data_IF_518679714413
#
_entry.id   IF_518679714413
#
_cell.length_a   1.000
_cell.length_b   1.000
_cell.length_c   1.000
_cell.angle_alpha   90.00
_cell.angle_beta   90.00
_cell.angle_gamma   90.00
#
_symmetry.space_group_name_H-M   'P 1'
#
loop_
_entity.id
_entity.type
_entity.pdbx_description
1 polymer ?
2 water ?
#
# COMPACT_ATOMS: atom_id res chain seq x y z
N UNK A 25 -35.97 14.74 -8.23
CA UNK A 25 -36.65 13.61 -8.87
C UNK A 25 -35.93 12.28 -8.58
N UNK A 26 -36.65 11.14 -8.73
CA UNK A 26 -36.17 9.77 -8.48
C UNK A 26 -35.01 9.38 -9.39
N UNK A 27 -35.12 9.68 -10.71
CA UNK A 27 -34.10 9.37 -11.72
C UNK A 27 -32.83 10.18 -11.51
N UNK A 28 -32.96 11.48 -11.14
CA UNK A 28 -31.85 12.40 -10.89
C UNK A 28 -31.07 12.02 -9.64
N UNK A 29 -31.78 11.65 -8.55
CA UNK A 29 -31.18 11.22 -7.28
C UNK A 29 -30.42 9.88 -7.46
N UNK A 30 -30.97 8.99 -8.31
CA UNK A 30 -30.42 7.66 -8.63
C UNK A 30 -29.14 7.79 -9.45
N UNK A 31 -29.15 8.66 -10.50
CA UNK A 31 -28.04 8.92 -11.41
C UNK A 31 -26.88 9.56 -10.68
N UNK A 32 -27.19 10.44 -9.68
CA UNK A 32 -26.21 11.16 -8.86
C UNK A 32 -25.46 10.19 -7.95
N UNK A 33 -26.20 9.24 -7.33
CA UNK A 33 -25.62 8.23 -6.45
C UNK A 33 -24.76 7.25 -7.25
N UNK A 34 -25.25 6.85 -8.45
CA UNK A 34 -24.55 5.96 -9.37
C UNK A 34 -23.22 6.56 -9.83
N UNK A 35 -23.20 7.90 -10.09
CA UNK A 35 -22.02 8.64 -10.51
C UNK A 35 -21.01 8.78 -9.36
N UNK A 36 -21.50 8.98 -8.12
CA UNK A 36 -20.65 9.10 -6.93
C UNK A 36 -19.96 7.76 -6.60
N UNK A 37 -20.68 6.64 -6.82
CA UNK A 37 -20.24 5.26 -6.60
C UNK A 37 -19.18 4.86 -7.64
N UNK A 38 -19.44 5.15 -8.93
CA UNK A 38 -18.56 4.86 -10.07
C UNK A 38 -17.19 5.54 -9.91
N UNK A 39 -17.18 6.83 -9.48
CA UNK A 39 -16.00 7.68 -9.24
C UNK A 39 -15.15 7.21 -8.04
N UNK A 40 -15.81 6.57 -7.04
CA UNK A 40 -15.17 6.01 -5.84
C UNK A 40 -14.59 4.62 -6.17
N UNK A 41 -15.41 3.74 -6.80
CA UNK A 41 -15.03 2.39 -7.21
C UNK A 41 -13.80 2.41 -8.13
N UNK A 42 -13.75 3.39 -9.05
CA UNK A 42 -12.63 3.52 -9.98
C UNK A 42 -11.38 3.98 -9.25
N UNK A 43 -11.50 4.90 -8.27
CA UNK A 43 -10.37 5.42 -7.51
C UNK A 43 -9.73 4.28 -6.67
N UNK A 44 -10.56 3.56 -5.89
CA UNK A 44 -10.15 2.43 -5.05
C UNK A 44 -9.53 1.34 -5.93
N UNK A 45 -10.14 1.02 -7.07
CA UNK A 45 -9.65 0.05 -8.03
C UNK A 45 -8.30 0.40 -8.63
N UNK A 46 -8.07 1.70 -8.90
CA UNK A 46 -6.80 2.21 -9.44
C UNK A 46 -5.70 2.18 -8.38
N UNK A 47 -6.00 2.66 -7.17
CA UNK A 47 -5.05 2.66 -6.07
C UNK A 47 -4.71 1.19 -5.72
N UNK A 48 -5.71 0.34 -5.68
CA UNK A 48 -5.59 -1.09 -5.40
C UNK A 48 -4.65 -1.79 -6.37
N UNK A 49 -4.73 -1.44 -7.67
CA UNK A 49 -3.87 -2.04 -8.69
C UNK A 49 -2.40 -1.70 -8.36
N UNK A 50 -2.15 -0.47 -7.99
CA UNK A 50 -0.84 0.06 -7.59
C UNK A 50 -0.34 -0.55 -6.28
N UNK A 51 -1.20 -1.12 -5.43
CA UNK A 51 -0.74 -1.74 -4.19
C UNK A 51 -0.38 -3.19 -4.41
N UNK A 52 -1.23 -3.90 -5.17
CA UNK A 52 -1.14 -5.35 -5.42
C UNK A 52 -0.10 -5.77 -6.49
N UNK A 53 0.18 -4.94 -7.48
CA UNK A 53 1.17 -5.29 -8.53
C UNK A 53 2.62 -5.31 -7.94
N UNK A 54 3.17 -4.24 -7.29
CA UNK A 54 4.52 -4.36 -6.70
C UNK A 54 4.57 -5.43 -5.61
N UNK A 55 3.45 -5.68 -4.94
CA UNK A 55 3.38 -6.69 -3.88
C UNK A 55 3.68 -8.11 -4.38
N UNK A 56 3.15 -8.47 -5.54
CA UNK A 56 3.35 -9.77 -6.17
C UNK A 56 4.86 -10.01 -6.40
N UNK A 57 5.58 -8.96 -6.83
CA UNK A 57 7.01 -8.94 -7.11
C UNK A 57 7.83 -9.14 -5.80
N UNK A 58 7.43 -8.44 -4.73
CA UNK A 58 8.06 -8.51 -3.41
C UNK A 58 7.93 -9.93 -2.85
N UNK A 59 6.71 -10.52 -2.88
CA UNK A 59 6.47 -11.88 -2.38
C UNK A 59 7.30 -12.87 -3.19
N UNK A 60 7.15 -12.86 -4.52
CA UNK A 60 7.83 -13.76 -5.44
C UNK A 60 9.34 -13.81 -5.28
N UNK A 61 9.98 -12.65 -5.30
CA UNK A 61 11.44 -12.57 -5.14
C UNK A 61 11.94 -12.79 -3.70
N UNK A 62 11.20 -12.33 -2.65
CA UNK A 62 11.66 -12.60 -1.25
C UNK A 62 11.59 -14.12 -0.94
N UNK A 63 10.60 -14.85 -1.51
CA UNK A 63 10.46 -16.30 -1.33
C UNK A 63 11.68 -17.03 -1.95
N UNK A 64 12.23 -16.50 -3.07
CA UNK A 64 13.41 -17.05 -3.72
C UNK A 64 14.64 -16.84 -2.85
N UNK A 65 14.69 -15.71 -2.10
CA UNK A 65 15.78 -15.38 -1.19
C UNK A 65 15.83 -16.36 -0.04
N UNK A 66 14.65 -16.69 0.54
CA UNK A 66 14.45 -17.64 1.66
C UNK A 66 15.08 -18.99 1.34
N UNK A 67 14.96 -19.46 0.07
CA UNK A 67 15.51 -20.75 -0.38
C UNK A 67 16.73 -20.51 -1.34
N UNK A 68 17.76 -19.80 -0.81
CA UNK A 68 19.00 -19.45 -1.51
C UNK A 68 20.21 -19.51 -0.58
N UNK A 69 21.34 -20.11 -1.05
CA UNK A 69 22.58 -20.29 -0.28
C UNK A 69 23.34 -18.98 -0.11
N UNK A 72 25.70 -13.94 -2.96
CA UNK A 72 25.72 -14.48 -4.34
C UNK A 72 25.10 -13.51 -5.36
N UNK A 73 25.55 -13.60 -6.63
CA UNK A 73 25.08 -12.73 -7.72
C UNK A 73 23.58 -12.91 -8.02
N UNK A 74 23.09 -14.18 -8.03
CA UNK A 74 21.66 -14.50 -8.27
C UNK A 74 20.80 -13.87 -7.16
N UNK A 75 21.22 -14.09 -5.90
CA UNK A 75 20.59 -13.58 -4.70
C UNK A 75 20.52 -12.07 -4.64
N UNK A 76 21.59 -11.41 -5.11
CA UNK A 76 21.71 -9.95 -5.17
C UNK A 76 20.63 -9.38 -6.09
N UNK A 77 20.41 -10.02 -7.26
CA UNK A 77 19.41 -9.62 -8.26
C UNK A 77 17.99 -9.78 -7.69
N UNK A 78 17.79 -10.78 -6.83
CA UNK A 78 16.53 -11.03 -6.16
C UNK A 78 16.26 -9.91 -5.14
N UNK A 79 17.27 -9.54 -4.34
CA UNK A 79 17.20 -8.45 -3.35
C UNK A 79 16.85 -7.13 -4.07
N UNK A 80 17.60 -6.80 -5.13
CA UNK A 80 17.42 -5.60 -5.92
C UNK A 80 16.00 -5.52 -6.47
N UNK A 81 15.43 -6.65 -6.90
CA UNK A 81 14.06 -6.68 -7.43
C UNK A 81 13.08 -6.44 -6.29
N UNK A 82 13.32 -6.98 -5.10
CA UNK A 82 12.52 -6.73 -3.89
C UNK A 82 12.56 -5.23 -3.50
N UNK A 83 13.77 -4.66 -3.39
CA UNK A 83 13.98 -3.26 -3.04
C UNK A 83 13.31 -2.30 -4.07
N UNK A 84 13.45 -2.55 -5.39
CA UNK A 84 12.83 -1.73 -6.44
C UNK A 84 11.29 -1.79 -6.38
N UNK A 85 10.72 -2.96 -6.15
CA UNK A 85 9.27 -3.10 -6.08
C UNK A 85 8.70 -2.42 -4.83
N UNK A 86 9.42 -2.57 -3.69
CA UNK A 86 9.04 -1.97 -2.42
C UNK A 86 9.10 -0.45 -2.48
N UNK A 87 10.14 0.09 -3.12
CA UNK A 87 10.36 1.53 -3.32
C UNK A 87 9.23 2.10 -4.24
N UNK A 88 8.87 1.37 -5.30
CA UNK A 88 7.78 1.79 -6.20
C UNK A 88 6.42 1.84 -5.45
N UNK A 89 6.18 0.87 -4.55
CA UNK A 89 4.95 0.82 -3.76
C UNK A 89 4.90 2.07 -2.81
N UNK A 90 6.02 2.38 -2.13
CA UNK A 90 6.22 3.56 -1.28
C UNK A 90 5.93 4.88 -2.03
N UNK A 91 6.43 5.02 -3.27
CA UNK A 91 6.17 6.20 -4.10
C UNK A 91 4.70 6.33 -4.47
N UNK A 92 4.03 5.23 -4.81
CA UNK A 92 2.60 5.24 -5.11
C UNK A 92 1.78 5.75 -3.91
N UNK A 93 2.11 5.30 -2.68
CA UNK A 93 1.43 5.75 -1.44
C UNK A 93 1.72 7.27 -1.21
N UNK A 94 2.98 7.69 -1.38
CA UNK A 94 3.33 9.10 -1.23
C UNK A 94 2.58 9.95 -2.27
N UNK A 95 2.44 9.46 -3.51
CA UNK A 95 1.69 10.14 -4.57
C UNK A 95 0.23 10.32 -4.24
N UNK A 96 -0.43 9.27 -3.66
CA UNK A 96 -1.84 9.35 -3.29
C UNK A 96 -2.04 10.39 -2.19
N UNK A 97 -1.15 10.42 -1.21
CA UNK A 97 -1.19 11.40 -0.11
C UNK A 97 -0.90 12.84 -0.58
N UNK A 98 0.11 13.02 -1.42
CA UNK A 98 0.49 14.34 -1.94
C UNK A 98 -0.58 14.90 -2.89
N UNK A 99 -1.17 14.06 -3.74
CA UNK A 99 -2.25 14.42 -4.64
C UNK A 99 -3.51 14.88 -3.86
N UNK A 100 -3.85 14.22 -2.73
CA UNK A 100 -5.01 14.57 -1.89
C UNK A 100 -4.79 15.93 -1.22
N UNK A 101 -3.53 16.19 -0.75
CA UNK A 101 -3.09 17.44 -0.14
C UNK A 101 -3.23 18.63 -1.14
N UNK A 102 -2.82 18.40 -2.40
CA UNK A 102 -2.90 19.35 -3.51
C UNK A 102 -4.38 19.62 -3.87
N UNK A 103 -5.23 18.56 -3.93
CA UNK A 103 -6.66 18.64 -4.25
C UNK A 103 -7.45 19.42 -3.17
N UNK A 104 -7.03 19.31 -1.91
CA UNK A 104 -7.61 20.02 -0.77
C UNK A 104 -7.10 21.48 -0.70
N UNK A 105 -6.08 21.80 -1.50
CA UNK A 105 -5.43 23.12 -1.53
C UNK A 105 -4.60 23.35 -0.29
N UNK A 106 -4.12 22.25 0.33
CA UNK A 106 -3.33 22.23 1.56
C UNK A 106 -1.81 22.13 1.30
N UNK A 107 -1.38 22.19 0.04
CA UNK A 107 0.06 22.14 -0.19
C UNK A 107 0.58 23.49 -0.59
N UNK A 108 1.32 24.11 0.33
CA UNK A 108 1.97 25.40 0.14
C UNK A 108 3.47 25.14 0.00
N UNK A 109 4.09 25.75 -1.01
CA UNK A 109 5.51 25.59 -1.27
C UNK A 109 6.36 26.47 -0.35
N UNK A 110 7.55 25.97 0.01
CA UNK A 110 8.58 26.63 0.80
C UNK A 110 9.65 27.16 -0.17
N UNK A 111 9.44 28.37 -0.74
CA UNK A 111 10.30 28.98 -1.76
C UNK A 111 11.66 29.47 -1.19
N UNK A 112 12.76 28.91 -1.78
CA UNK A 112 14.15 29.20 -1.45
C UNK A 112 15.08 29.03 -2.69
N UNK A 113 16.35 29.46 -2.57
CA UNK A 113 17.36 29.37 -3.63
C UNK A 113 17.84 27.91 -3.84
N UNK A 114 17.68 27.42 -5.09
CA UNK A 114 18.01 26.06 -5.50
C UNK A 114 19.08 26.08 -6.60
N UNK A 115 20.21 25.40 -6.38
CA UNK A 115 21.23 25.28 -7.41
C UNK A 115 20.81 24.11 -8.28
N UNK A 116 20.51 24.37 -9.55
CA UNK A 116 20.02 23.36 -10.50
C UNK A 116 21.02 22.19 -10.67
N UNK A 117 22.33 22.48 -10.71
CA UNK A 117 23.40 21.50 -10.86
C UNK A 117 23.31 20.38 -9.80
N UNK A 118 23.13 20.76 -8.52
CA UNK A 118 23.05 19.79 -7.43
C UNK A 118 21.74 19.00 -7.48
N UNK A 119 20.62 19.68 -7.82
CA UNK A 119 19.28 19.12 -7.94
C UNK A 119 19.26 17.95 -8.96
N UNK A 120 19.96 18.12 -10.10
CA UNK A 120 20.09 17.12 -11.15
C UNK A 120 20.99 15.95 -10.71
N UNK A 121 22.13 16.23 -10.04
CA UNK A 121 23.06 15.19 -9.59
C UNK A 121 22.47 14.35 -8.45
N UNK A 122 21.61 14.96 -7.62
CA UNK A 122 20.96 14.25 -6.51
C UNK A 122 19.92 13.28 -7.06
N UNK A 123 19.21 13.67 -8.15
CA UNK A 123 18.22 12.79 -8.75
C UNK A 123 18.90 11.60 -9.46
N UNK A 124 20.10 11.83 -10.00
CA UNK A 124 20.93 10.82 -10.68
C UNK A 124 21.47 9.77 -9.67
N UNK A 125 21.95 10.21 -8.50
CA UNK A 125 22.49 9.29 -7.51
C UNK A 125 21.38 8.50 -6.79
N UNK A 126 20.16 9.09 -6.62
CA UNK A 126 19.04 8.39 -5.97
C UNK A 126 18.50 7.28 -6.89
N UNK A 127 18.58 7.48 -8.22
CA UNK A 127 18.07 6.51 -9.20
C UNK A 127 19.15 5.57 -9.76
N UNK A 128 20.44 5.88 -9.54
CA UNK A 128 21.59 5.11 -10.02
C UNK A 128 21.46 3.58 -9.83
N UNK A 129 21.02 3.11 -8.64
CA UNK A 129 20.85 1.68 -8.35
C UNK A 129 19.77 1.03 -9.24
N UNK A 130 18.58 1.67 -9.37
CA UNK A 130 17.46 1.17 -10.19
C UNK A 130 17.81 1.21 -11.72
N UNK A 131 18.77 2.07 -12.11
CA UNK A 131 19.23 2.22 -13.48
C UNK A 131 20.17 1.07 -13.85
N UNK A 132 21.06 0.69 -12.92
CA UNK A 132 22.03 -0.38 -13.12
C UNK A 132 21.30 -1.72 -13.12
N UNK A 133 20.22 -1.83 -12.35
CA UNK A 133 19.34 -3.02 -12.27
C UNK A 133 18.63 -3.25 -13.62
N UNK A 134 18.28 -2.16 -14.30
CA UNK A 134 17.65 -2.19 -15.62
C UNK A 134 18.62 -2.06 -16.78
N UNK A 135 19.93 -2.07 -16.48
CA UNK A 135 21.01 -1.96 -17.47
C UNK A 135 20.98 -0.68 -18.28
N UNK A 136 20.58 0.43 -17.65
CA UNK A 136 20.44 1.76 -18.26
C UNK A 136 21.52 2.71 -17.70
N UNK A 137 21.94 3.68 -18.51
CA UNK A 137 22.93 4.72 -18.20
C UNK A 137 22.21 6.01 -17.87
N UNK A 138 22.44 6.55 -16.66
CA UNK A 138 21.90 7.84 -16.22
C UNK A 138 22.92 8.92 -16.46
N UNK A 139 22.59 9.90 -17.30
CA UNK A 139 23.48 11.00 -17.59
C UNK A 139 22.92 12.34 -17.11
N UNK A 140 23.83 13.30 -16.79
CA UNK A 140 23.55 14.67 -16.37
C UNK A 140 24.29 15.63 -17.32
N UNK A 141 23.55 16.52 -17.98
CA UNK A 141 24.12 17.51 -18.91
C UNK A 141 23.61 18.90 -18.52
N UNK A 142 24.22 19.47 -17.48
CA UNK A 142 23.89 20.80 -16.95
C UNK A 142 25.16 21.65 -16.88
N UNK A 143 25.09 22.88 -17.42
CA UNK A 143 26.22 23.81 -17.40
C UNK A 143 26.29 24.58 -16.08
N UNK A 144 27.44 25.23 -15.81
CA UNK A 144 27.67 26.04 -14.61
C UNK A 144 26.88 27.37 -14.67
N UNK A 145 26.53 27.80 -15.91
CA UNK A 145 25.82 29.04 -16.23
C UNK A 145 24.28 28.96 -15.96
N UNK A 146 23.76 27.75 -15.64
CA UNK A 146 22.33 27.57 -15.33
C UNK A 146 22.06 28.21 -13.95
N UNK A 147 23.02 28.04 -13.04
CA UNK A 147 23.04 28.62 -11.71
C UNK A 147 21.96 28.21 -10.74
N UNK A 148 21.30 29.22 -10.11
CA UNK A 148 20.28 29.07 -9.08
C UNK A 148 18.88 29.55 -9.50
N UNK A 149 17.86 28.75 -9.16
CA UNK A 149 16.44 29.04 -9.36
C UNK A 149 15.76 29.20 -8.00
N UNK A 150 14.53 29.75 -7.95
CA UNK A 150 13.82 29.92 -6.68
C UNK A 150 12.54 29.10 -6.68
N UNK A 151 12.51 28.09 -5.83
CA UNK A 151 11.42 27.14 -5.69
C UNK A 151 11.54 26.29 -4.43
N UNK A 152 10.74 25.22 -4.38
CA UNK A 152 10.71 24.28 -3.27
C UNK A 152 11.59 23.10 -3.64
N UNK A 153 12.69 22.94 -2.90
CA UNK A 153 13.68 21.89 -3.11
C UNK A 153 13.14 20.47 -3.06
N UNK A 154 12.32 20.20 -2.04
CA UNK A 154 11.71 18.89 -1.83
C UNK A 154 10.79 18.55 -2.99
N UNK A 155 9.93 19.49 -3.37
CA UNK A 155 8.94 19.27 -4.41
C UNK A 155 9.58 19.17 -5.78
N UNK A 156 10.65 19.94 -6.05
CA UNK A 156 11.39 19.85 -7.31
C UNK A 156 12.20 18.53 -7.39
N UNK A 157 12.72 18.03 -6.25
CA UNK A 157 13.45 16.76 -6.17
C UNK A 157 12.51 15.58 -6.45
N UNK A 158 11.30 15.67 -5.91
CA UNK A 158 10.24 14.71 -6.09
C UNK A 158 9.76 14.70 -7.55
N UNK A 159 9.69 15.89 -8.19
CA UNK A 159 9.32 16.02 -9.60
C UNK A 159 10.33 15.26 -10.48
N UNK A 160 11.63 15.51 -10.28
CA UNK A 160 12.70 14.84 -11.04
C UNK A 160 12.71 13.34 -10.79
N UNK A 161 12.47 12.92 -9.55
CA UNK A 161 12.41 11.50 -9.21
C UNK A 161 11.35 10.78 -10.02
N UNK A 162 10.13 11.38 -10.12
CA UNK A 162 9.02 10.79 -10.86
C UNK A 162 9.33 10.68 -12.32
N UNK A 163 9.98 11.72 -12.90
CA UNK A 163 10.36 11.73 -14.31
C UNK A 163 11.46 10.72 -14.63
N UNK A 164 12.46 10.55 -13.74
CA UNK A 164 13.56 9.58 -13.91
C UNK A 164 13.05 8.12 -13.81
N UNK A 165 12.16 7.83 -12.85
CA UNK A 165 11.66 6.47 -12.68
C UNK A 165 10.72 6.11 -13.82
N UNK A 166 9.94 7.10 -14.31
CA UNK A 166 9.07 6.94 -15.47
C UNK A 166 9.94 6.61 -16.70
N UNK A 167 11.06 7.36 -16.87
CA UNK A 167 12.02 7.17 -17.96
C UNK A 167 12.68 5.78 -17.88
N UNK A 168 13.13 5.34 -16.68
CA UNK A 168 13.77 4.04 -16.48
C UNK A 168 12.86 2.86 -16.83
N UNK A 169 11.55 3.02 -16.58
CA UNK A 169 10.53 2.00 -16.84
C UNK A 169 10.28 1.80 -18.33
N UNK A 170 10.50 2.86 -19.14
CA UNK A 170 10.29 2.89 -20.59
C UNK A 170 11.56 2.49 -21.38
N UNK A 171 12.77 2.75 -20.82
CA UNK A 171 14.07 2.50 -21.46
C UNK A 171 14.49 1.01 -21.36
N UNK A 172 14.88 0.37 -22.50
CA UNK A 172 15.33 -1.03 -22.44
C UNK A 172 16.81 -1.13 -22.00
N UNK A 173 17.32 -2.34 -21.66
CA UNK A 173 18.73 -2.43 -21.23
C UNK A 173 19.69 -2.06 -22.37
N UNK A 174 20.68 -1.24 -22.04
CA UNK A 174 21.64 -0.70 -22.99
C UNK A 174 21.31 0.73 -23.36
N UNK A 175 20.08 1.16 -23.01
CA UNK A 175 19.58 2.49 -23.26
C UNK A 175 20.17 3.57 -22.36
N UNK A 176 19.72 4.82 -22.58
CA UNK A 176 20.17 5.99 -21.83
C UNK A 176 19.01 6.89 -21.42
N UNK A 177 19.11 7.45 -20.20
CA UNK A 177 18.20 8.41 -19.60
C UNK A 177 19.03 9.64 -19.26
N UNK A 178 18.69 10.80 -19.83
CA UNK A 178 19.45 12.02 -19.61
C UNK A 178 18.65 13.06 -18.85
N UNK A 179 19.30 13.68 -17.85
CA UNK A 179 18.81 14.77 -17.02
C UNK A 179 19.53 16.04 -17.41
N UNK A 180 18.83 16.97 -18.04
CA UNK A 180 19.48 18.23 -18.45
C UNK A 180 18.71 19.47 -17.96
N UNK A 181 19.39 20.62 -17.95
CA UNK A 181 18.83 21.90 -17.57
C UNK A 181 19.35 22.98 -18.48
N UNK A 182 18.55 24.02 -18.73
CA UNK A 182 18.93 25.14 -19.60
C UNK A 182 18.21 26.41 -19.20
N UNK A 183 18.97 27.51 -19.09
CA UNK A 183 18.45 28.85 -18.82
C UNK A 183 18.38 29.59 -20.15
N UNK A 184 17.18 29.72 -20.71
CA UNK A 184 16.96 30.40 -21.99
C UNK A 184 15.53 30.90 -22.11
N UNK A 185 15.36 32.06 -22.75
CA UNK A 185 14.10 32.75 -23.07
C UNK A 185 13.28 33.08 -21.83
N UNK A 186 13.94 33.66 -20.82
CA UNK A 186 13.34 34.08 -19.56
C UNK A 186 12.75 32.98 -18.71
N UNK A 187 13.36 31.79 -18.75
CA UNK A 187 12.92 30.63 -17.97
C UNK A 187 14.07 29.62 -17.80
N UNK A 188 13.82 28.64 -16.92
CA UNK A 188 14.72 27.50 -16.74
C UNK A 188 13.91 26.28 -17.12
N UNK A 189 14.45 25.43 -17.99
CA UNK A 189 13.78 24.22 -18.41
C UNK A 189 14.57 22.99 -17.98
N UNK A 190 13.92 22.08 -17.27
CA UNK A 190 14.50 20.81 -16.81
C UNK A 190 14.02 19.70 -17.75
N UNK A 191 14.94 19.01 -18.42
CA UNK A 191 14.54 17.95 -19.35
C UNK A 191 14.94 16.58 -18.86
N UNK A 192 14.11 15.57 -19.12
CA UNK A 192 14.39 14.17 -18.77
C UNK A 192 14.09 13.38 -20.04
N UNK A 193 15.15 13.13 -20.82
CA UNK A 193 15.12 12.45 -22.09
C UNK A 193 15.42 10.96 -21.91
N UNK A 194 14.81 10.12 -22.74
CA UNK A 194 15.05 8.69 -22.68
C UNK A 194 15.12 8.11 -24.08
N UNK A 195 15.95 7.06 -24.24
CA UNK A 195 16.14 6.38 -25.53
C UNK A 195 15.24 5.16 -25.59
N UNK A 196 14.14 5.21 -24.85
CA UNK A 196 13.19 4.13 -24.76
C UNK A 196 12.18 4.10 -25.88
N UNK A 197 11.11 3.35 -25.61
CA UNK A 197 9.96 3.26 -26.45
C UNK A 197 9.23 4.58 -26.32
N UNK A 198 8.79 5.11 -27.44
CA UNK A 198 8.06 6.36 -27.41
C UNK A 198 6.65 6.15 -26.91
N UNK A 199 6.02 7.23 -26.48
CA UNK A 199 4.65 7.24 -26.06
C UNK A 199 3.77 7.12 -27.34
N UNK A 200 2.89 6.09 -27.49
CA UNK A 200 2.04 6.07 -28.70
C UNK A 200 1.13 7.31 -28.73
N UNK A 201 0.94 7.87 -29.93
CA UNK A 201 0.18 9.08 -30.20
C UNK A 201 -1.13 9.26 -29.37
N UNK A 202 -1.96 8.21 -29.27
CA UNK A 202 -3.26 8.27 -28.59
C UNK A 202 -3.15 8.53 -27.09
N UNK A 203 -2.04 8.12 -26.44
CA UNK A 203 -1.90 8.37 -25.01
C UNK A 203 -1.13 9.67 -24.74
N UNK A 204 -0.47 10.27 -25.78
CA UNK A 204 0.32 11.50 -25.66
C UNK A 204 -0.48 12.71 -25.11
N UNK A 205 -1.77 12.82 -25.46
CA UNK A 205 -2.65 13.91 -25.04
C UNK A 205 -3.10 13.76 -23.57
N UNK A 206 -3.09 12.52 -23.05
CA UNK A 206 -3.55 12.18 -21.70
C UNK A 206 -2.38 11.73 -20.80
N UNK A 207 -1.15 12.04 -21.19
CA UNK A 207 0.02 11.54 -20.47
C UNK A 207 0.07 12.04 -19.00
N UNK A 208 -0.45 13.25 -18.70
CA UNK A 208 -0.44 13.85 -17.36
C UNK A 208 -1.78 13.65 -16.62
N UNK A 209 -2.64 12.74 -17.11
CA UNK A 209 -3.91 12.37 -16.47
C UNK A 209 -3.65 11.27 -15.46
N UNK A 210 -4.39 11.30 -14.35
CA UNK A 210 -4.31 10.34 -13.26
C UNK A 210 -4.71 8.97 -13.70
N UNK A 211 -3.88 7.98 -13.37
CA UNK A 211 -4.13 6.57 -13.66
C UNK A 211 -4.48 6.31 -15.15
N UNK A 212 -3.66 6.90 -16.07
CA UNK A 212 -3.80 6.75 -17.51
C UNK A 212 -3.20 5.37 -17.92
N UNK A 213 -3.96 4.63 -18.72
CA UNK A 213 -3.63 3.29 -19.19
C UNK A 213 -2.46 3.23 -20.16
N UNK A 214 -1.27 2.81 -19.65
CA UNK A 214 -0.02 2.66 -20.41
C UNK A 214 0.31 1.15 -20.59
N UNK A 215 0.72 0.76 -21.81
CA UNK A 215 1.03 -0.62 -22.21
C UNK A 215 2.32 -1.16 -21.54
N UNK A 216 3.42 -0.37 -21.55
CA UNK A 216 4.73 -0.73 -20.97
C UNK A 216 4.68 -0.83 -19.44
N UNK A 217 3.89 0.05 -18.81
CA UNK A 217 3.71 0.15 -17.36
C UNK A 217 3.06 1.46 -16.98
N UNK A 218 2.15 1.41 -16.01
CA UNK A 218 1.41 2.57 -15.53
C UNK A 218 2.16 3.57 -14.66
N UNK A 219 2.09 4.89 -14.97
CA UNK A 219 2.75 5.91 -14.11
C UNK A 219 1.94 6.29 -12.85
N UNK A 220 0.68 5.81 -12.77
CA UNK A 220 -0.26 6.05 -11.70
C UNK A 220 -0.58 7.52 -11.55
N UNK A 221 -0.15 8.08 -10.40
CA UNK A 221 -0.32 9.52 -10.08
C UNK A 221 0.98 10.31 -10.26
N UNK A 222 2.08 9.60 -10.55
CA UNK A 222 3.40 10.18 -10.79
C UNK A 222 3.45 11.38 -11.73
N UNK A 223 2.90 11.25 -12.95
CA UNK A 223 2.96 12.33 -13.95
C UNK A 223 1.94 13.44 -13.67
N UNK A 224 0.83 13.12 -13.02
CA UNK A 224 -0.18 14.10 -12.62
C UNK A 224 0.38 14.98 -11.52
N UNK A 225 1.22 14.40 -10.68
CA UNK A 225 1.94 15.03 -9.56
C UNK A 225 3.02 15.96 -10.09
N UNK A 226 3.81 15.51 -11.08
CA UNK A 226 4.81 16.33 -11.78
C UNK A 226 4.14 17.61 -12.30
N UNK A 227 3.02 17.46 -13.04
CA UNK A 227 2.27 18.58 -13.60
C UNK A 227 1.77 19.53 -12.51
N UNK A 228 1.17 18.99 -11.42
CA UNK A 228 0.62 19.76 -10.30
C UNK A 228 1.71 20.50 -9.51
N UNK A 229 2.86 19.87 -9.31
CA UNK A 229 3.99 20.48 -8.58
C UNK A 229 4.64 21.60 -9.39
N UNK A 230 4.87 21.38 -10.70
CA UNK A 230 5.46 22.38 -11.58
C UNK A 230 4.48 23.54 -11.78
N UNK A 231 3.17 23.25 -11.85
CA UNK A 231 2.15 24.29 -12.03
C UNK A 231 2.00 25.13 -10.77
N UNK A 232 2.34 24.56 -9.59
CA UNK A 232 2.31 25.25 -8.29
C UNK A 232 3.47 26.25 -8.22
N UNK A 233 4.55 26.00 -9.00
CA UNK A 233 5.74 26.86 -9.12
C UNK A 233 5.54 27.96 -10.19
N UNK A 234 4.33 28.07 -10.74
CA UNK A 234 3.99 29.01 -11.83
C UNK A 234 4.45 28.55 -13.19
N UNK A 235 4.81 27.27 -13.30
CA UNK A 235 5.29 26.68 -14.54
C UNK A 235 4.31 25.74 -15.23
N UNK A 236 4.81 25.00 -16.22
CA UNK A 236 4.05 24.05 -17.04
C UNK A 236 4.97 22.93 -17.54
N UNK A 237 4.38 21.80 -17.95
CA UNK A 237 5.12 20.60 -18.37
C UNK A 237 4.74 20.24 -19.77
N UNK A 238 5.63 19.57 -20.46
CA UNK A 238 5.41 19.13 -21.84
C UNK A 238 6.07 17.78 -22.09
N UNK A 239 5.52 17.05 -23.08
CA UNK A 239 6.02 15.77 -23.55
C UNK A 239 6.31 15.86 -25.04
N UNK A 240 7.55 15.55 -25.42
CA UNK A 240 7.99 15.45 -26.81
C UNK A 240 8.31 13.99 -27.05
N UNK A 241 7.49 13.31 -27.87
CA UNK A 241 7.67 11.89 -28.09
C UNK A 241 7.41 11.44 -29.51
N UNK A 242 8.06 10.33 -29.86
CA UNK A 242 7.93 9.60 -31.12
C UNK A 242 8.28 8.13 -30.80
N UNK A 243 7.34 7.15 -31.03
CA UNK A 243 7.63 5.72 -30.74
C UNK A 243 9.06 5.18 -31.03
N UNK A 244 9.71 5.65 -32.11
CA UNK A 244 11.07 5.25 -32.47
C UNK A 244 12.20 6.20 -32.10
N UNK A 245 11.87 7.37 -31.51
CA UNK A 245 12.85 8.40 -31.14
C UNK A 245 12.80 8.78 -29.64
N UNK A 246 12.49 7.81 -28.78
CA UNK A 246 12.41 8.03 -27.34
C UNK A 246 11.37 9.04 -26.90
N UNK A 247 11.61 9.68 -25.74
CA UNK A 247 10.71 10.65 -25.12
C UNK A 247 11.47 11.72 -24.35
N UNK A 248 10.90 12.92 -24.27
CA UNK A 248 11.46 14.02 -23.48
C UNK A 248 10.35 14.68 -22.73
N UNK A 249 10.53 14.83 -21.41
CA UNK A 249 9.63 15.52 -20.50
C UNK A 249 10.33 16.80 -20.07
N UNK A 250 9.71 17.93 -20.32
CA UNK A 250 10.29 19.22 -19.94
C UNK A 250 9.45 19.90 -18.89
N UNK A 251 10.10 20.53 -17.91
CA UNK A 251 9.52 21.37 -16.88
C UNK A 251 9.90 22.78 -17.22
N UNK A 252 8.94 23.61 -17.53
CA UNK A 252 9.23 24.98 -17.84
C UNK A 252 8.97 25.79 -16.61
N UNK A 253 10.04 26.35 -16.03
CA UNK A 253 9.95 27.16 -14.81
C UNK A 253 10.32 28.59 -15.12
N UNK A 254 9.37 29.56 -15.07
CA UNK A 254 9.72 30.95 -15.41
C UNK A 254 10.60 31.63 -14.35
N UNK A 255 11.40 32.62 -14.80
CA UNK A 255 12.28 33.44 -13.98
C UNK A 255 11.44 34.45 -13.18
N UNK A 256 11.87 34.74 -11.95
CA UNK A 256 11.19 35.68 -11.07
C UNK A 256 12.10 36.92 -10.97
N UNK A 257 11.82 37.96 -11.80
CA UNK A 257 12.62 39.19 -11.84
C UNK A 257 12.43 40.02 -10.55
N UNK B 25 -31.43 18.19 -7.67
CA UNK B 25 -30.57 17.72 -8.75
C UNK B 25 -29.11 18.12 -8.53
N UNK B 26 -28.88 19.33 -7.97
CA UNK B 26 -27.54 19.86 -7.70
C UNK B 26 -27.09 19.56 -6.26
N UNK B 27 -28.00 19.75 -5.27
CA UNK B 27 -27.72 19.51 -3.84
C UNK B 27 -27.51 18.01 -3.53
N UNK B 28 -28.32 17.13 -4.18
CA UNK B 28 -28.27 15.67 -4.03
C UNK B 28 -26.98 15.09 -4.64
N UNK B 29 -26.59 15.58 -5.82
CA UNK B 29 -25.37 15.17 -6.54
C UNK B 29 -24.12 15.59 -5.74
N UNK B 30 -24.19 16.77 -5.10
CA UNK B 30 -23.11 17.37 -4.29
C UNK B 30 -22.91 16.58 -2.99
N UNK B 31 -24.02 16.24 -2.29
CA UNK B 31 -24.03 15.47 -1.03
C UNK B 31 -23.50 14.03 -1.24
N UNK B 32 -23.79 13.44 -2.41
CA UNK B 32 -23.37 12.10 -2.82
C UNK B 32 -21.85 12.06 -3.05
N UNK B 33 -21.32 13.09 -3.73
CA UNK B 33 -19.89 13.22 -4.03
C UNK B 33 -19.13 13.52 -2.75
N UNK B 34 -19.69 14.34 -1.83
CA UNK B 34 -19.12 14.68 -0.53
C UNK B 34 -18.97 13.42 0.35
N UNK B 35 -19.97 12.50 0.29
CA UNK B 35 -19.95 11.23 1.02
C UNK B 35 -18.90 10.26 0.43
N UNK B 36 -18.77 10.23 -0.91
CA UNK B 36 -17.80 9.38 -1.60
C UNK B 36 -16.36 9.84 -1.35
N UNK B 37 -16.15 11.17 -1.18
CA UNK B 37 -14.86 11.82 -0.87
C UNK B 37 -14.49 11.65 0.62
N UNK B 38 -15.49 11.32 1.46
CA UNK B 38 -15.32 11.00 2.87
C UNK B 38 -14.71 9.58 2.95
N UNK B 39 -15.23 8.66 2.10
CA UNK B 39 -14.78 7.26 1.97
C UNK B 39 -13.36 7.17 1.43
N UNK B 40 -13.04 8.04 0.47
CA UNK B 40 -11.74 8.16 -0.19
C UNK B 40 -10.69 8.58 0.85
N UNK B 41 -10.99 9.63 1.65
CA UNK B 41 -10.10 10.16 2.68
C UNK B 41 -9.72 9.10 3.71
N UNK B 42 -10.70 8.28 4.14
CA UNK B 42 -10.52 7.19 5.10
C UNK B 42 -9.63 6.09 4.51
N UNK B 43 -9.90 5.72 3.23
CA UNK B 43 -9.15 4.68 2.53
C UNK B 43 -7.69 5.08 2.38
N UNK B 44 -7.46 6.30 1.90
CA UNK B 44 -6.15 6.89 1.70
C UNK B 44 -5.39 6.97 3.05
N UNK B 45 -6.09 7.34 4.12
CA UNK B 45 -5.54 7.41 5.48
C UNK B 45 -5.10 6.07 6.01
N UNK B 46 -5.92 5.04 5.79
CA UNK B 46 -5.64 3.66 6.17
C UNK B 46 -4.45 3.10 5.41
N UNK B 47 -4.36 3.39 4.09
CA UNK B 47 -3.27 2.94 3.23
C UNK B 47 -1.93 3.44 3.82
N UNK B 48 -1.86 4.72 4.15
CA UNK B 48 -0.70 5.40 4.70
C UNK B 48 -0.30 4.88 6.08
N UNK B 49 -1.26 4.77 7.02
CA UNK B 49 -1.01 4.36 8.40
C UNK B 49 -0.63 2.87 8.54
N UNK B 50 -1.26 1.99 7.76
CA UNK B 50 -1.07 0.55 7.82
C UNK B 50 0.16 0.02 7.03
N UNK B 51 0.46 0.59 5.85
CA UNK B 51 1.49 -0.01 5.00
C UNK B 51 2.91 0.55 5.09
N UNK B 52 3.10 1.74 5.65
CA UNK B 52 4.43 2.36 5.58
C UNK B 52 5.50 1.74 6.49
N UNK B 53 5.16 1.25 7.67
CA UNK B 53 6.16 0.61 8.55
C UNK B 53 6.68 -0.69 7.90
N UNK B 54 5.87 -1.70 7.47
CA UNK B 54 6.47 -2.89 6.83
C UNK B 54 7.28 -2.55 5.58
N UNK B 55 6.87 -1.55 4.83
CA UNK B 55 7.57 -1.14 3.62
C UNK B 55 8.98 -0.62 3.87
N UNK B 56 9.13 0.28 4.86
CA UNK B 56 10.41 0.89 5.21
C UNK B 56 11.41 -0.20 5.66
N UNK B 57 10.90 -1.21 6.39
CA UNK B 57 11.63 -2.35 6.95
C UNK B 57 12.16 -3.24 5.81
N UNK B 58 11.33 -3.51 4.79
CA UNK B 58 11.70 -4.28 3.59
C UNK B 58 12.86 -3.54 2.87
N UNK B 59 12.73 -2.19 2.71
CA UNK B 59 13.71 -1.35 2.00
C UNK B 59 15.03 -1.30 2.74
N UNK B 60 15.00 -1.05 4.05
CA UNK B 60 16.20 -0.98 4.88
C UNK B 60 16.98 -2.26 4.96
N UNK B 61 16.33 -3.40 5.26
CA UNK B 61 16.99 -4.70 5.31
C UNK B 61 17.45 -5.16 3.91
N UNK B 62 16.72 -4.78 2.83
CA UNK B 62 17.09 -5.07 1.43
C UNK B 62 18.35 -4.32 1.07
N UNK B 63 18.48 -3.06 1.53
CA UNK B 63 19.67 -2.27 1.26
C UNK B 63 20.89 -2.90 1.91
N UNK B 64 20.75 -3.52 3.12
CA UNK B 64 21.84 -4.23 3.81
C UNK B 64 22.28 -5.49 3.08
N UNK B 65 21.31 -6.26 2.57
CA UNK B 65 21.61 -7.48 1.85
C UNK B 65 22.29 -7.20 0.50
N UNK B 66 21.95 -6.06 -0.15
CA UNK B 66 22.52 -5.61 -1.44
C UNK B 66 24.00 -5.33 -1.32
N UNK B 67 24.45 -4.78 -0.17
CA UNK B 67 25.87 -4.47 0.12
C UNK B 67 26.42 -5.45 1.19
N UNK B 68 26.33 -6.77 0.91
CA UNK B 68 26.78 -7.87 1.80
C UNK B 68 27.44 -9.01 1.01
N UNK B 69 28.46 -9.65 1.61
CA UNK B 69 29.24 -10.75 1.03
C UNK B 69 28.41 -12.04 0.96
N UNK B 72 25.28 -16.14 4.41
CA UNK B 72 25.86 -15.76 5.71
C UNK B 72 24.81 -15.72 6.83
N UNK B 73 25.24 -15.91 8.09
CA UNK B 73 24.42 -15.94 9.32
C UNK B 73 23.64 -14.63 9.53
N UNK B 74 24.33 -13.47 9.37
CA UNK B 74 23.80 -12.11 9.49
C UNK B 74 22.77 -11.84 8.38
N UNK B 75 23.12 -12.23 7.15
CA UNK B 75 22.27 -12.15 5.98
C UNK B 75 20.95 -12.89 6.12
N UNK B 76 20.94 -14.05 6.83
CA UNK B 76 19.76 -14.88 7.10
C UNK B 76 18.77 -14.16 8.01
N UNK B 77 19.29 -13.36 8.98
CA UNK B 77 18.48 -12.53 9.87
C UNK B 77 17.84 -11.38 9.10
N UNK B 78 18.56 -10.85 8.08
CA UNK B 78 18.09 -9.77 7.21
C UNK B 78 16.95 -10.30 6.33
N UNK B 79 17.12 -11.52 5.77
CA UNK B 79 16.10 -12.18 4.94
C UNK B 79 14.82 -12.40 5.75
N UNK B 80 14.95 -12.96 6.95
CA UNK B 80 13.86 -13.25 7.87
C UNK B 80 13.08 -11.99 8.19
N UNK B 81 13.78 -10.86 8.39
CA UNK B 81 13.14 -9.57 8.65
C UNK B 81 12.39 -9.09 7.40
N UNK B 82 12.99 -9.24 6.21
CA UNK B 82 12.35 -8.91 4.91
C UNK B 82 11.09 -9.79 4.72
N UNK B 83 11.17 -11.08 5.04
CA UNK B 83 10.06 -12.04 4.90
C UNK B 83 8.90 -11.77 5.87
N UNK B 84 9.20 -11.41 7.11
CA UNK B 84 8.16 -11.09 8.08
C UNK B 84 7.42 -9.80 7.67
N UNK B 85 8.17 -8.79 7.24
CA UNK B 85 7.63 -7.50 6.80
C UNK B 85 6.80 -7.67 5.49
N UNK B 86 7.26 -8.53 4.57
CA UNK B 86 6.57 -8.85 3.30
C UNK B 86 5.23 -9.51 3.56
N UNK B 87 5.20 -10.50 4.47
CA UNK B 87 3.96 -11.22 4.77
C UNK B 87 3.00 -10.29 5.51
N UNK B 88 3.52 -9.44 6.41
CA UNK B 88 2.68 -8.46 7.09
C UNK B 88 2.16 -7.42 6.08
N UNK B 89 2.94 -7.05 5.04
CA UNK B 89 2.49 -6.13 4.00
C UNK B 89 1.34 -6.72 3.18
N UNK B 90 1.42 -8.01 2.83
CA UNK B 90 0.37 -8.74 2.11
C UNK B 90 -0.98 -8.75 2.90
N UNK B 91 -0.92 -9.15 4.17
CA UNK B 91 -2.08 -9.18 5.06
C UNK B 91 -2.67 -7.78 5.28
N UNK B 92 -1.82 -6.75 5.45
CA UNK B 92 -2.29 -5.38 5.66
C UNK B 92 -3.00 -4.80 4.39
N UNK B 93 -2.51 -5.16 3.20
CA UNK B 93 -3.12 -4.71 1.94
C UNK B 93 -4.50 -5.37 1.81
N UNK B 94 -4.64 -6.66 2.18
CA UNK B 94 -5.94 -7.33 2.19
C UNK B 94 -6.92 -6.62 3.14
N UNK B 95 -6.47 -6.28 4.38
CA UNK B 95 -7.25 -5.60 5.40
C UNK B 95 -7.75 -4.23 4.95
N UNK B 96 -6.88 -3.42 4.33
CA UNK B 96 -7.18 -2.07 3.88
C UNK B 96 -8.22 -2.13 2.77
N UNK B 97 -8.08 -3.11 1.85
CA UNK B 97 -9.03 -3.31 0.74
C UNK B 97 -10.36 -3.85 1.20
N UNK B 98 -10.37 -4.83 2.13
CA UNK B 98 -11.61 -5.41 2.68
C UNK B 98 -12.39 -4.38 3.53
N UNK B 99 -11.67 -3.55 4.31
CA UNK B 99 -12.26 -2.50 5.14
C UNK B 99 -12.95 -1.42 4.26
N UNK B 100 -12.34 -1.04 3.10
CA UNK B 100 -12.91 -0.06 2.18
C UNK B 100 -14.20 -0.59 1.52
N UNK B 101 -14.18 -1.89 1.15
CA UNK B 101 -15.32 -2.63 0.56
C UNK B 101 -16.53 -2.65 1.53
N UNK B 102 -16.26 -2.91 2.82
CA UNK B 102 -17.22 -2.93 3.92
C UNK B 102 -17.79 -1.52 4.17
N UNK B 103 -16.92 -0.49 4.22
CA UNK B 103 -17.29 0.91 4.46
C UNK B 103 -18.21 1.45 3.33
N UNK B 104 -17.98 1.00 2.08
CA UNK B 104 -18.78 1.38 0.92
C UNK B 104 -20.11 0.57 0.85
N UNK B 105 -20.23 -0.47 1.69
CA UNK B 105 -21.38 -1.37 1.71
C UNK B 105 -21.39 -2.28 0.49
N UNK B 106 -20.20 -2.54 -0.08
CA UNK B 106 -20.01 -3.37 -1.28
C UNK B 106 -19.64 -4.84 -0.95
N UNK B 107 -19.64 -5.22 0.33
CA UNK B 107 -19.34 -6.60 0.65
C UNK B 107 -20.61 -7.35 1.02
N UNK B 108 -21.01 -8.28 0.13
CA UNK B 108 -22.18 -9.14 0.33
C UNK B 108 -21.70 -10.55 0.65
N UNK B 109 -22.27 -11.16 1.69
CA UNK B 109 -21.88 -12.51 2.09
C UNK B 109 -22.60 -13.58 1.28
N UNK B 110 -21.92 -14.72 1.09
CA UNK B 110 -22.39 -15.90 0.38
C UNK B 110 -22.73 -16.95 1.43
N UNK B 111 -23.95 -16.86 1.98
CA UNK B 111 -24.47 -17.74 3.06
C UNK B 111 -24.58 -19.22 2.56
N UNK B 112 -24.01 -20.15 3.37
CA UNK B 112 -23.97 -21.60 3.15
C UNK B 112 -23.74 -22.36 4.49
N UNK B 113 -23.94 -23.69 4.49
CA UNK B 113 -23.78 -24.55 5.68
C UNK B 113 -22.29 -24.76 6.01
N UNK B 114 -21.90 -24.42 7.25
CA UNK B 114 -20.51 -24.48 7.74
C UNK B 114 -20.40 -25.43 8.96
N UNK B 115 -19.52 -26.45 8.88
CA UNK B 115 -19.29 -27.35 10.02
C UNK B 115 -18.22 -26.71 10.90
N UNK B 116 -18.62 -26.20 12.08
CA UNK B 116 -17.77 -25.46 13.04
C UNK B 116 -16.45 -26.21 13.37
N UNK B 117 -16.52 -27.55 13.54
CA UNK B 117 -15.37 -28.41 13.83
C UNK B 117 -14.23 -28.25 12.80
N UNK B 118 -14.59 -28.26 11.49
CA UNK B 118 -13.64 -28.12 10.39
C UNK B 118 -13.07 -26.70 10.33
N UNK B 119 -13.94 -25.69 10.54
CA UNK B 119 -13.62 -24.25 10.54
C UNK B 119 -12.53 -23.93 11.56
N UNK B 120 -12.62 -24.53 12.77
CA UNK B 120 -11.66 -24.37 13.86
C UNK B 120 -10.34 -25.07 13.55
N UNK B 121 -10.38 -26.31 12.98
CA UNK B 121 -9.18 -27.09 12.64
C UNK B 121 -8.42 -26.48 11.45
N UNK B 122 -9.15 -25.86 10.50
CA UNK B 122 -8.60 -25.16 9.33
C UNK B 122 -7.77 -23.95 9.78
N UNK B 123 -8.30 -23.18 10.78
CA UNK B 123 -7.63 -21.99 11.33
C UNK B 123 -6.39 -22.36 12.15
N UNK B 124 -6.44 -23.53 12.82
CA UNK B 124 -5.34 -24.07 13.60
C UNK B 124 -4.17 -24.52 12.70
N UNK B 125 -4.46 -25.21 11.58
CA UNK B 125 -3.39 -25.68 10.70
C UNK B 125 -2.77 -24.53 9.88
N UNK B 126 -3.55 -23.48 9.54
CA UNK B 126 -3.02 -22.33 8.81
C UNK B 126 -2.07 -21.49 9.70
N UNK B 127 -2.32 -21.46 11.01
CA UNK B 127 -1.52 -20.68 11.96
C UNK B 127 -0.46 -21.50 12.71
N UNK B 128 -0.52 -22.84 12.61
CA UNK B 128 0.39 -23.79 13.28
C UNK B 128 1.89 -23.42 13.14
N UNK B 129 2.34 -23.03 11.93
CA UNK B 129 3.73 -22.65 11.67
C UNK B 129 4.14 -21.38 12.44
N UNK B 130 3.31 -20.33 12.41
CA UNK B 130 3.58 -19.05 13.11
C UNK B 130 3.52 -19.23 14.64
N UNK B 131 2.80 -20.26 15.13
CA UNK B 131 2.65 -20.60 16.54
C UNK B 131 3.93 -21.28 17.05
N UNK B 132 4.48 -22.21 16.25
CA UNK B 132 5.71 -22.95 16.60
C UNK B 132 6.92 -22.02 16.56
N UNK B 133 6.90 -21.02 15.65
CA UNK B 133 7.91 -19.98 15.48
C UNK B 133 7.97 -19.08 16.73
N UNK B 134 6.80 -18.82 17.33
CA UNK B 134 6.65 -18.02 18.55
C UNK B 134 6.62 -18.85 19.82
N UNK B 135 6.89 -20.16 19.70
CA UNK B 135 6.92 -21.12 20.80
C UNK B 135 5.62 -21.23 21.57
N UNK B 136 4.48 -21.11 20.87
CA UNK B 136 3.13 -21.15 21.43
C UNK B 136 2.42 -22.46 20.99
N UNK B 137 1.53 -22.99 21.86
CA UNK B 137 0.72 -24.19 21.64
C UNK B 137 -0.67 -23.76 21.17
N UNK B 138 -1.09 -24.24 19.98
CA UNK B 138 -2.38 -23.93 19.35
C UNK B 138 -3.35 -25.09 19.55
N UNK B 139 -4.35 -24.90 20.45
CA UNK B 139 -5.34 -25.93 20.80
C UNK B 139 -6.74 -25.66 20.22
N UNK B 140 -7.51 -26.76 19.99
CA UNK B 140 -8.89 -26.76 19.50
C UNK B 140 -9.74 -27.57 20.49
N UNK B 141 -10.79 -26.94 21.06
CA UNK B 141 -11.70 -27.57 22.02
C UNK B 141 -13.15 -27.37 21.55
N UNK B 142 -13.56 -28.17 20.56
CA UNK B 142 -14.90 -28.11 19.98
C UNK B 142 -15.57 -29.48 20.07
N UNK B 143 -16.81 -29.48 20.59
CA UNK B 143 -17.66 -30.68 20.75
C UNK B 143 -18.38 -30.92 19.43
N UNK B 144 -18.68 -32.19 19.13
CA UNK B 144 -19.39 -32.52 17.89
C UNK B 144 -20.89 -32.25 18.06
N UNK B 145 -21.27 -31.72 19.25
CA UNK B 145 -22.63 -31.29 19.59
C UNK B 145 -22.89 -29.88 19.01
N UNK B 146 -21.80 -29.12 18.68
CA UNK B 146 -21.86 -27.77 18.08
C UNK B 146 -22.44 -27.90 16.65
N UNK B 147 -21.93 -28.89 15.91
CA UNK B 147 -22.39 -29.22 14.58
C UNK B 147 -22.16 -28.21 13.47
N UNK B 148 -23.26 -27.82 12.82
CA UNK B 148 -23.31 -26.97 11.63
C UNK B 148 -23.97 -25.59 11.89
N UNK B 149 -23.39 -24.50 11.29
CA UNK B 149 -23.91 -23.13 11.34
C UNK B 149 -24.10 -22.58 9.91
N UNK B 150 -24.86 -21.49 9.78
CA UNK B 150 -25.06 -20.83 8.50
C UNK B 150 -24.20 -19.54 8.46
N UNK B 151 -23.46 -19.37 7.37
CA UNK B 151 -22.61 -18.19 7.15
C UNK B 151 -21.74 -18.26 5.91
N UNK B 152 -20.82 -17.30 5.77
CA UNK B 152 -19.84 -17.22 4.68
C UNK B 152 -18.56 -17.84 5.18
N UNK B 153 -18.16 -18.97 4.59
CA UNK B 153 -16.98 -19.73 4.97
C UNK B 153 -15.67 -18.97 4.87
N UNK B 154 -15.49 -18.22 3.76
CA UNK B 154 -14.29 -17.41 3.52
C UNK B 154 -14.16 -16.33 4.60
N UNK B 155 -15.25 -15.60 4.85
CA UNK B 155 -15.27 -14.49 5.78
C UNK B 155 -15.14 -14.96 7.21
N UNK B 156 -15.72 -16.12 7.56
CA UNK B 156 -15.58 -16.68 8.91
C UNK B 156 -14.16 -17.24 9.13
N UNK B 157 -13.52 -17.79 8.08
CA UNK B 157 -12.16 -18.30 8.15
C UNK B 157 -11.18 -17.14 8.37
N UNK B 158 -11.44 -16.02 7.67
CA UNK B 158 -10.67 -14.79 7.74
C UNK B 158 -10.82 -14.15 9.16
N UNK B 159 -12.04 -14.24 9.74
CA UNK B 159 -12.32 -13.74 11.10
C UNK B 159 -11.45 -14.50 12.12
N UNK B 160 -11.47 -15.83 12.07
CA UNK B 160 -10.67 -16.67 12.96
C UNK B 160 -9.18 -16.43 12.77
N UNK B 161 -8.74 -16.26 11.52
CA UNK B 161 -7.34 -15.98 11.23
C UNK B 161 -6.87 -14.70 11.94
N UNK B 162 -7.66 -13.62 11.86
CA UNK B 162 -7.35 -12.35 12.52
C UNK B 162 -7.29 -12.48 14.02
N UNK B 163 -8.19 -13.27 14.61
CA UNK B 163 -8.22 -13.50 16.05
C UNK B 163 -7.02 -14.35 16.52
N UNK B 164 -6.62 -15.37 15.74
CA UNK B 164 -5.48 -16.27 16.07
C UNK B 164 -4.16 -15.47 15.96
N UNK B 165 -4.03 -14.63 14.91
CA UNK B 165 -2.90 -13.73 14.67
C UNK B 165 -2.72 -12.81 15.87
N UNK B 166 -3.81 -12.14 16.25
CA UNK B 166 -3.89 -11.21 17.37
C UNK B 166 -3.46 -11.90 18.67
N UNK B 167 -3.96 -13.14 18.89
CA UNK B 167 -3.65 -13.97 20.06
C UNK B 167 -2.16 -14.34 20.08
N UNK B 168 -1.60 -14.79 18.94
CA UNK B 168 -0.19 -15.18 18.86
C UNK B 168 0.77 -14.02 19.15
N UNK B 169 0.37 -12.78 18.78
CA UNK B 169 1.16 -11.56 19.00
C UNK B 169 1.22 -11.16 20.47
N UNK B 170 0.21 -11.52 21.25
CA UNK B 170 0.06 -11.20 22.67
C UNK B 170 0.64 -12.28 23.59
N UNK B 171 0.63 -13.55 23.14
CA UNK B 171 1.09 -14.72 23.91
C UNK B 171 2.64 -14.87 23.88
N UNK B 172 3.29 -15.00 25.07
CA UNK B 172 4.74 -15.18 25.07
C UNK B 172 5.14 -16.64 24.78
N UNK B 173 6.43 -16.95 24.51
CA UNK B 173 6.79 -18.36 24.26
C UNK B 173 6.56 -19.24 25.49
N UNK B 174 5.95 -20.40 25.26
CA UNK B 174 5.56 -21.33 26.30
C UNK B 174 4.07 -21.24 26.60
N UNK B 175 3.44 -20.17 26.11
CA UNK B 175 2.02 -19.90 26.29
C UNK B 175 1.12 -20.76 25.42
N UNK B 176 -0.20 -20.56 25.56
CA UNK B 176 -1.23 -21.31 24.83
C UNK B 176 -2.31 -20.37 24.25
N UNK B 177 -2.76 -20.71 23.02
CA UNK B 177 -3.84 -20.05 22.29
C UNK B 177 -4.88 -21.15 22.00
N UNK B 178 -6.11 -20.96 22.50
CA UNK B 178 -7.16 -21.94 22.34
C UNK B 178 -8.28 -21.43 21.43
N UNK B 179 -8.73 -22.29 20.50
CA UNK B 179 -9.84 -22.09 19.58
C UNK B 179 -10.98 -22.98 20.03
N UNK B 180 -12.06 -22.41 20.59
CA UNK B 180 -13.20 -23.21 21.05
C UNK B 180 -14.53 -22.73 20.45
N UNK B 181 -15.53 -23.59 20.51
CA UNK B 181 -16.88 -23.30 20.04
C UNK B 181 -17.91 -23.89 21.00
N UNK B 182 -19.06 -23.23 21.13
CA UNK B 182 -20.13 -23.68 22.02
C UNK B 182 -21.50 -23.23 21.49
N UNK B 183 -22.47 -24.16 21.47
CA UNK B 183 -23.85 -23.89 21.08
C UNK B 183 -24.65 -23.77 22.37
N UNK B 184 -24.96 -22.54 22.79
CA UNK B 184 -25.71 -22.31 24.03
C UNK B 184 -26.58 -21.06 23.93
N UNK B 185 -27.82 -21.14 24.48
CA UNK B 185 -28.81 -20.05 24.58
C UNK B 185 -29.18 -19.42 23.22
N UNK B 186 -29.53 -20.28 22.27
CA UNK B 186 -29.96 -19.87 20.94
C UNK B 186 -28.92 -19.16 20.08
N UNK B 187 -27.64 -19.52 20.25
CA UNK B 187 -26.51 -18.96 19.50
C UNK B 187 -25.29 -19.89 19.51
N UNK B 188 -24.33 -19.61 18.62
CA UNK B 188 -23.07 -20.30 18.57
C UNK B 188 -22.01 -19.24 18.88
N UNK B 189 -21.14 -19.54 19.84
CA UNK B 189 -20.07 -18.63 20.21
C UNK B 189 -18.70 -19.26 19.91
N UNK B 190 -17.88 -18.56 19.12
CA UNK B 190 -16.53 -18.96 18.76
C UNK B 190 -15.57 -18.20 19.64
N UNK B 191 -14.79 -18.90 20.46
CA UNK B 191 -13.86 -18.23 21.35
C UNK B 191 -12.40 -18.45 20.91
N UNK B 192 -11.57 -17.42 21.07
CA UNK B 192 -10.15 -17.50 20.81
C UNK B 192 -9.49 -16.95 22.06
N UNK B 193 -9.10 -17.87 22.95
CA UNK B 193 -8.49 -17.54 24.22
C UNK B 193 -6.99 -17.57 24.13
N UNK B 194 -6.31 -16.77 24.97
CA UNK B 194 -4.85 -16.72 25.01
C UNK B 194 -4.34 -16.52 26.44
N UNK B 195 -3.19 -17.15 26.74
CA UNK B 195 -2.55 -17.08 28.05
C UNK B 195 -1.50 -15.94 28.06
N UNK B 196 -1.72 -14.94 27.20
CA UNK B 196 -0.87 -13.77 27.06
C UNK B 196 -1.03 -12.74 28.16
N UNK B 197 -0.40 -11.56 27.98
CA UNK B 197 -0.35 -10.43 28.93
C UNK B 197 -1.71 -10.06 29.55
N UNK B 198 -2.74 -9.98 28.72
CA UNK B 198 -4.06 -9.55 29.13
C UNK B 198 -4.26 -8.09 28.79
N UNK B 199 -5.51 -7.73 28.42
CA UNK B 199 -5.92 -6.38 28.00
C UNK B 199 -6.40 -5.54 29.23
N UNK B 200 -5.86 -4.31 29.43
CA UNK B 200 -6.33 -3.48 30.57
C UNK B 200 -7.75 -2.93 30.33
N UNK B 201 -8.60 -2.95 31.37
CA UNK B 201 -10.01 -2.53 31.36
C UNK B 201 -10.37 -1.24 30.59
N UNK B 202 -9.51 -0.19 30.62
CA UNK B 202 -9.79 1.07 29.93
C UNK B 202 -9.75 0.94 28.38
N UNK B 203 -8.95 0.00 27.84
CA UNK B 203 -8.89 -0.17 26.39
C UNK B 203 -9.87 -1.27 25.93
N UNK B 204 -10.46 -2.05 26.87
CA UNK B 204 -11.40 -3.15 26.60
C UNK B 204 -12.63 -2.71 25.78
N UNK B 205 -13.15 -1.50 26.05
CA UNK B 205 -14.34 -0.95 25.36
C UNK B 205 -14.04 -0.52 23.90
N UNK B 206 -12.77 -0.18 23.61
CA UNK B 206 -12.31 0.32 22.31
C UNK B 206 -11.41 -0.67 21.57
N UNK B 207 -11.40 -1.94 22.01
CA UNK B 207 -10.50 -2.93 21.44
C UNK B 207 -10.76 -3.18 19.92
N UNK B 208 -12.00 -2.98 19.44
CA UNK B 208 -12.42 -3.18 18.04
C UNK B 208 -12.40 -1.89 17.21
N UNK B 209 -11.83 -0.81 17.75
CA UNK B 209 -11.67 0.47 17.06
C UNK B 209 -10.39 0.41 16.24
N UNK B 210 -10.39 1.00 15.03
CA UNK B 210 -9.24 1.02 14.13
C UNK B 210 -8.09 1.81 14.74
N UNK B 211 -6.87 1.21 14.73
CA UNK B 211 -5.57 1.75 15.19
C UNK B 211 -5.59 2.25 16.66
N UNK B 212 -6.36 1.57 17.53
CA UNK B 212 -6.50 1.90 18.96
C UNK B 212 -5.11 1.85 19.71
N UNK B 213 -4.19 1.01 19.24
CA UNK B 213 -2.84 0.87 19.80
C UNK B 213 -1.84 1.86 19.25
N UNK B 218 2.32 -1.92 14.72
CA UNK B 218 1.73 -3.10 14.10
C UNK B 218 0.38 -2.88 13.44
N UNK B 219 -0.25 -3.97 12.88
CA UNK B 219 -1.56 -3.82 12.19
C UNK B 219 -2.75 -3.42 13.07
N UNK B 220 -3.50 -2.43 12.58
CA UNK B 220 -4.64 -1.85 13.27
C UNK B 220 -6.02 -2.03 12.68
N UNK B 221 -6.19 -2.83 11.60
CA UNK B 221 -7.51 -3.04 10.99
C UNK B 221 -8.06 -4.44 11.30
N UNK B 222 -7.19 -5.37 11.69
CA UNK B 222 -7.56 -6.75 12.01
C UNK B 222 -8.80 -6.94 12.88
N UNK B 223 -8.86 -6.28 14.08
CA UNK B 223 -9.99 -6.45 15.01
C UNK B 223 -11.23 -5.70 14.58
N UNK B 224 -11.07 -4.58 13.86
CA UNK B 224 -12.18 -3.79 13.31
C UNK B 224 -12.85 -4.60 12.18
N UNK B 225 -12.07 -5.42 11.46
CA UNK B 225 -12.48 -6.32 10.38
C UNK B 225 -13.26 -7.49 10.95
N UNK B 226 -12.77 -8.10 12.05
CA UNK B 226 -13.46 -9.17 12.79
C UNK B 226 -14.88 -8.67 13.19
N UNK B 227 -14.96 -7.48 13.81
CA UNK B 227 -16.23 -6.89 14.24
C UNK B 227 -17.17 -6.67 13.04
N UNK B 228 -16.65 -6.11 11.94
CA UNK B 228 -17.42 -5.81 10.73
C UNK B 228 -17.94 -7.09 10.04
N UNK B 229 -17.13 -8.16 10.01
CA UNK B 229 -17.48 -9.42 9.38
C UNK B 229 -18.52 -10.17 10.19
N UNK B 230 -18.36 -10.22 11.54
CA UNK B 230 -19.29 -10.89 12.46
C UNK B 230 -20.59 -10.11 12.50
N UNK B 231 -20.54 -8.78 12.42
CA UNK B 231 -21.75 -7.97 12.42
C UNK B 231 -22.54 -8.10 11.13
N UNK B 232 -21.85 -8.44 10.03
CA UNK B 232 -22.43 -8.67 8.70
C UNK B 232 -23.22 -9.98 8.71
N UNK B 233 -22.83 -10.91 9.62
CA UNK B 233 -23.47 -12.22 9.84
C UNK B 233 -24.64 -12.14 10.85
N UNK B 234 -25.05 -10.91 11.21
CA UNK B 234 -26.09 -10.65 12.19
C UNK B 234 -25.66 -10.88 13.63
N UNK B 235 -24.34 -10.99 13.85
CA UNK B 235 -23.75 -11.23 15.17
C UNK B 235 -23.08 -10.02 15.78
N UNK B 236 -22.32 -10.27 16.86
CA UNK B 236 -21.58 -9.26 17.62
C UNK B 236 -20.35 -9.91 18.27
N UNK B 237 -19.38 -9.09 18.67
CA UNK B 237 -18.13 -9.59 19.24
C UNK B 237 -17.94 -9.02 20.64
N UNK B 238 -17.14 -9.72 21.44
CA UNK B 238 -16.84 -9.31 22.82
C UNK B 238 -15.42 -9.71 23.22
N UNK B 239 -14.88 -9.02 24.21
CA UNK B 239 -13.59 -9.28 24.80
C UNK B 239 -13.75 -9.47 26.31
N UNK B 240 -13.27 -10.64 26.78
CA UNK B 240 -13.18 -11.06 28.19
C UNK B 240 -11.70 -11.08 28.50
N UNK B 241 -11.24 -10.16 29.38
CA UNK B 241 -9.81 -10.08 29.69
C UNK B 241 -9.54 -9.59 31.10
N UNK B 242 -8.59 -10.25 31.76
CA UNK B 242 -8.08 -9.91 33.09
C UNK B 242 -6.60 -9.52 32.96
N UNK B 243 -6.20 -8.29 33.36
CA UNK B 243 -4.79 -7.89 33.21
C UNK B 243 -3.85 -8.71 34.11
N UNK B 244 -3.14 -9.64 33.46
CA UNK B 244 -2.22 -10.58 34.09
C UNK B 244 -2.58 -12.02 33.78
N UNK B 245 -3.89 -12.34 33.84
CA UNK B 245 -4.45 -13.67 33.57
C UNK B 245 -4.41 -13.99 32.05
N UNK B 246 -5.26 -13.33 31.26
CA UNK B 246 -5.30 -13.56 29.81
C UNK B 246 -6.33 -12.75 29.04
N UNK B 247 -6.74 -13.27 27.87
CA UNK B 247 -7.71 -12.67 26.95
C UNK B 247 -8.51 -13.73 26.22
N UNK B 248 -9.80 -13.43 25.98
CA UNK B 248 -10.74 -14.25 25.23
C UNK B 248 -11.59 -13.34 24.37
N UNK B 249 -11.61 -13.63 23.08
CA UNK B 249 -12.40 -12.94 22.06
C UNK B 249 -13.50 -13.86 21.63
N UNK B 250 -14.74 -13.43 21.78
CA UNK B 250 -15.88 -14.23 21.41
C UNK B 250 -16.63 -13.62 20.26
N UNK B 251 -17.09 -14.48 19.36
CA UNK B 251 -17.96 -14.16 18.24
C UNK B 251 -19.29 -14.72 18.60
N UNK B 252 -20.29 -13.89 18.76
CA UNK B 252 -21.63 -14.38 19.07
C UNK B 252 -22.39 -14.41 17.78
N UNK B 253 -22.72 -15.62 17.33
CA UNK B 253 -23.44 -15.81 16.08
C UNK B 253 -24.81 -16.39 16.39
N UNK B 254 -25.91 -15.62 16.21
CA UNK B 254 -27.24 -16.17 16.55
C UNK B 254 -27.70 -17.26 15.58
N UNK B 255 -28.53 -18.21 16.08
CA UNK B 255 -29.09 -19.31 15.30
C UNK B 255 -30.18 -18.79 14.34
#
# INVERSE_FOLDING_TARGET
MGSSHHHHHHSSGLVPRGSHMLQSALADRSAALAEAERLKRDFVGNVSYELRTPLTTIIGYSELLERADGISERGRNHVAAVRAAATQLARSIDDVLDMAQIDAGEMALEIEDIRVSDLLLNAQERALKDAQLGGVTLAVECEEDVGLIRGDGKRLAQTLDHLVENALRQTPPGGRVTLSARRALGEVRLDVSDTGRGVPFHVQAHIFDRFVGRDRGGPGLGLALVKALVELHGGWVALESEPGNGSTFTCHLPETQQPGAMQPELGF
MGSSHHHHHHSSGLVPRGSHMLQSALADRSAALAEAERLKRDFVGNVSYELRTPLTTIIGYSELLERADGISERGRNHVAAVRAAATQLARSIDDVLDMAQIDAGEMALEIEDIRVSDLLLNAQERALKDAQLGGVTLAVECEEDVGLIRGDGKRLAQTLDHLVENALRQTPPGGRVTLSARRALGEVRLDVSDTGRGVPFHVQAHIFDRFVGRDRGGPGLGLALVKALVELHGGWVALESEPGNGSTFTCHLPETQQPGAMQPELGF
#
